data_IF_263698487814
#
_entry.id   IF_263698487814
#
_cell.length_a   1.000
_cell.length_b   1.000
_cell.length_c   1.000
_cell.angle_alpha   90.00
_cell.angle_beta   90.00
_cell.angle_gamma   90.00
#
_symmetry.space_group_name_H-M   'P 1'
#
loop_
_entity.id
_entity.type
_entity.pdbx_description
1 polymer ?
#
# COMPACT_ATOMS: atom_id res chain seq x y z
N UNK A 1 -7.37 -5.68 -14.32
CA UNK A 1 -7.68 -6.24 -12.76
C UNK A 1 -7.89 -7.67 -12.69
N UNK A 2 -8.52 -8.32 -13.56
CA UNK A 2 -8.76 -9.96 -13.83
C UNK A 2 -7.09 -10.49 -13.88
N UNK A 3 -5.93 -9.94 -15.15
CA UNK A 3 -4.77 -10.48 -14.70
C UNK A 3 -3.89 -10.26 -13.55
N UNK A 4 -4.14 -9.53 -12.90
CA UNK A 4 -3.67 -9.04 -10.97
C UNK A 4 -4.25 -10.29 -10.24
N UNK A 5 -5.97 -10.53 -10.62
CA UNK A 5 -6.70 -11.48 -9.55
C UNK A 5 -5.77 -13.15 -10.05
N UNK A 6 -5.39 -13.08 -10.98
CA UNK A 6 -5.08 -14.39 -11.67
C UNK A 6 -4.09 -14.44 -11.05
N UNK A 7 -2.92 -13.77 -11.61
CA UNK A 7 -0.97 -13.62 -10.68
C UNK A 7 -1.13 -14.14 -9.75
N UNK A 8 -2.45 -13.28 -8.92
CA UNK A 8 -2.41 -13.28 -7.16
C UNK A 8 -3.11 -14.44 -6.96
N UNK A 9 -4.24 -15.08 -7.18
CA UNK A 9 -4.00 -16.22 -7.33
C UNK A 9 -3.11 -17.82 -7.70
N UNK A 10 -2.22 -17.49 -8.65
CA UNK A 10 -1.65 -18.39 -9.04
C UNK A 10 -0.22 -18.69 -7.91
N UNK A 11 -0.32 -17.92 -6.80
CA UNK A 11 0.80 -17.51 -6.08
C UNK A 11 -0.23 -18.38 -4.85
N UNK A 12 -1.46 -18.19 -4.42
CA UNK A 12 -1.60 -19.45 -3.31
C UNK A 12 -2.62 -18.59 -2.49
N UNK A 13 -3.12 -17.58 -3.30
CA UNK A 13 -4.01 -16.64 -2.55
C UNK A 13 -5.63 -17.41 -2.24
N UNK A 14 -6.33 -17.05 -0.89
CA UNK A 14 -7.28 -17.70 -0.71
C UNK A 14 -8.28 -17.18 -1.37
N UNK A 15 -8.46 -15.06 -1.77
CA UNK A 15 -8.85 -14.69 -2.20
C UNK A 15 -9.30 -14.33 -3.61
N UNK A 16 -9.73 -15.27 -4.49
CA UNK A 16 -9.52 -15.84 -6.17
C UNK A 16 -9.72 -13.78 -6.96
N UNK A 17 -10.13 -13.54 -6.40
CA UNK A 17 -10.60 -12.24 -7.32
C UNK A 17 -9.88 -10.80 -6.23
N UNK A 18 -8.58 -11.26 -5.52
CA UNK A 18 -7.83 -10.04 -5.03
C UNK A 18 -6.67 -9.32 -6.47
N UNK A 19 -6.72 -8.34 -6.76
CA UNK A 19 -6.03 -7.45 -7.31
C UNK A 19 -4.90 -6.91 -7.04
N UNK A 20 -4.78 -6.15 -5.91
CA UNK A 20 -3.52 -5.61 -5.35
C UNK A 20 -3.79 -5.35 -3.94
N UNK A 21 -2.49 -4.50 -3.16
CA UNK A 21 -2.60 -4.71 -1.92
C UNK A 21 -2.55 -3.39 -1.29
N UNK A 22 -3.00 -3.11 -0.49
CA UNK A 22 -3.32 -1.87 0.34
C UNK A 22 -2.65 -1.72 1.51
N UNK A 23 -1.73 -0.87 1.69
CA UNK A 23 -0.91 -0.43 2.80
C UNK A 23 -0.59 0.84 3.38
N UNK A 24 -0.41 1.19 4.55
CA UNK A 24 0.08 2.83 5.18
C UNK A 24 1.39 2.43 5.50
N UNK A 25 2.28 3.45 5.30
CA UNK A 25 4.05 3.55 5.36
C UNK A 25 3.94 5.22 5.51
N UNK A 26 5.20 5.07 7.03
CA UNK A 26 5.09 5.97 7.53
C UNK A 26 6.20 6.73 7.73
N UNK A 27 7.03 7.73 6.85
CA UNK A 27 7.70 8.75 6.47
C UNK A 27 8.11 9.52 7.39
N UNK A 28 9.66 9.40 8.05
CA UNK A 28 10.23 10.16 9.05
C UNK A 28 10.45 11.74 8.66
N UNK A 29 10.21 12.26 9.84
CA UNK A 29 9.80 13.66 9.98
C UNK A 29 11.07 14.11 10.89
N UNK A 30 11.79 15.33 10.77
CA UNK A 30 12.56 16.11 11.74
C UNK A 30 11.23 16.81 12.78
N UNK A 31 11.48 16.92 13.87
CA UNK A 31 10.81 17.19 15.02
C UNK A 31 10.28 18.57 14.61
N UNK A 32 8.71 18.51 13.90
CA UNK A 32 8.27 19.53 13.66
C UNK A 32 7.77 21.08 14.67
N UNK A 33 7.93 21.85 13.99
CA UNK A 33 7.85 23.38 15.07
C UNK A 33 6.15 23.60 15.65
N UNK A 34 5.19 22.72 14.36
CA UNK A 34 3.29 22.97 14.56
C UNK A 34 3.17 22.18 16.19
N UNK A 35 1.91 21.63 15.92
CA UNK A 35 1.99 21.24 17.20
C UNK A 35 1.67 20.07 17.12
N UNK A 36 2.96 19.34 17.98
CA UNK A 36 3.94 18.01 18.07
C UNK A 36 3.34 16.42 18.02
N UNK A 37 2.17 16.76 18.71
CA UNK A 37 1.12 15.32 19.14
C UNK A 37 0.36 15.27 17.78
N UNK A 38 0.37 15.97 17.09
CA UNK A 38 -0.34 15.29 15.51
C UNK A 38 0.24 14.46 14.63
N UNK A 39 1.53 14.83 14.83
CA UNK A 39 2.67 14.37 13.86
C UNK A 39 3.77 12.97 14.62
N UNK A 40 3.28 12.75 15.79
CA UNK A 40 4.06 11.77 16.40
C UNK A 40 3.11 10.24 16.31
N UNK A 41 3.15 9.53 16.06
CA UNK A 41 2.79 8.02 16.06
C UNK A 41 3.58 7.51 17.80
N UNK A 42 2.75 7.21 18.19
CA UNK A 42 3.17 6.40 19.56
C UNK A 42 3.11 4.91 19.01
N UNK A 43 2.73 4.28 18.02
CA UNK A 43 3.14 3.33 17.33
C UNK A 43 4.66 2.81 17.16
N UNK A 44 5.15 3.82 16.14
CA UNK A 44 6.47 4.07 15.75
C UNK A 44 7.08 4.86 16.45
N UNK A 45 6.83 5.12 17.19
CA UNK A 45 7.42 5.80 18.92
C UNK A 45 8.39 7.35 18.01
N UNK A 46 7.97 7.86 16.71
CA UNK A 46 8.73 8.85 15.61
C UNK A 46 7.89 10.17 15.18
N UNK A 47 8.38 10.89 15.02
CA UNK A 47 7.67 12.45 14.19
C UNK A 47 7.28 11.83 12.89
N UNK A 48 6.61 11.19 12.09
CA UNK A 48 6.36 10.98 10.84
C UNK A 48 5.01 11.98 10.11
N UNK A 49 5.18 11.18 9.09
CA UNK A 49 3.77 11.80 8.10
C UNK A 49 3.76 10.25 7.57
N UNK A 50 2.58 10.16 7.03
CA UNK A 50 1.91 8.68 6.55
C UNK A 50 1.47 8.97 5.44
N UNK A 51 1.65 8.16 4.20
CA UNK A 51 1.06 7.89 2.93
C UNK A 51 0.24 6.34 3.17
N UNK A 52 -0.65 6.14 2.47
CA UNK A 52 -1.72 4.84 2.04
C UNK A 52 -1.50 4.74 0.48
N UNK A 53 -0.83 3.16 -0.15
CA UNK A 53 -0.83 3.58 -1.06
C UNK A 53 -1.61 2.13 -1.67
N UNK A 54 -1.48 1.99 -2.64
CA UNK A 54 -1.92 0.85 -3.88
C UNK A 54 -0.71 0.01 -4.65
N UNK A 55 -0.60 -1.48 -4.11
CA UNK A 55 0.54 -2.28 -5.02
C UNK A 55 -0.52 -3.16 -5.99
N UNK A 56 0.42 -2.93 -7.03
CA UNK A 56 -0.35 -4.26 -7.84
C UNK A 56 0.66 -5.42 -8.16
N UNK A 57 0.04 -6.70 -8.78
CA UNK A 57 1.05 -7.58 -8.80
C UNK A 57 2.72 -7.48 -9.65
N UNK A 58 2.23 -6.61 -10.54
CA UNK A 58 3.36 -6.35 -11.68
C UNK A 58 4.58 -5.21 -10.93
N UNK A 59 4.17 -5.17 -9.82
CA UNK A 59 5.14 -3.85 -8.96
C UNK A 59 4.66 -2.46 -8.65
N UNK A 60 3.52 -2.28 -9.90
CA UNK A 60 3.51 -0.47 -10.18
C UNK A 60 2.82 -0.15 -8.52
N UNK A 61 2.63 0.86 -8.45
CA UNK A 61 2.09 1.73 -7.29
C UNK A 61 1.07 2.65 -7.97
N UNK A 62 -0.36 2.31 -7.78
CA UNK A 62 -1.32 2.57 -8.59
C UNK A 62 -2.25 3.73 -7.91
N UNK A 63 -2.23 3.50 -6.97
CA UNK A 63 -2.64 5.01 -5.98
C UNK A 63 -1.61 5.30 -4.70
N UNK A 64 -1.53 6.87 -4.40
CA UNK A 64 -0.63 6.87 -3.08
C UNK A 64 -1.86 8.13 -2.74
N UNK A 65 -2.18 8.20 -1.45
CA UNK A 65 -3.05 8.94 -0.40
C UNK A 65 -1.98 9.69 0.53
N UNK A 66 -2.09 10.97 0.70
CA UNK A 66 -1.14 11.76 1.77
C UNK A 66 -0.65 12.71 1.33
N UNK A 67 0.77 13.02 2.02
CA UNK A 67 0.68 12.95 3.67
C UNK A 67 -0.54 13.15 4.50
N UNK A 68 -0.60 12.15 5.45
CA UNK A 68 -1.57 12.00 6.85
C UNK A 68 -0.65 12.75 7.80
N UNK A 69 -1.09 13.25 8.81
CA UNK A 69 -0.32 13.59 10.51
C UNK A 69 -0.28 11.89 10.66
N UNK A 70 0.94 11.98 11.22
CA UNK A 70 1.63 10.71 12.01
C UNK A 70 0.37 9.98 13.27
N UNK A 71 -0.11 10.76 14.00
CA UNK A 71 -1.32 9.98 14.61
C UNK A 71 -2.44 9.24 14.01
N UNK A 72 -2.55 9.66 12.66
CA UNK A 72 -3.89 8.40 12.00
C UNK A 72 -3.58 7.35 12.11
N UNK A 73 -4.61 6.93 12.49
CA UNK A 73 -4.82 5.15 12.08
C UNK A 73 -5.34 5.07 10.86
N UNK A 74 -4.62 3.81 10.33
CA UNK A 74 -4.87 3.78 8.73
C UNK A 74 -6.24 3.31 8.31
N UNK A 75 -7.35 2.55 9.54
CA UNK A 75 -8.54 2.89 8.87
C UNK A 75 -9.26 4.51 8.53
N UNK A 76 -9.00 5.76 9.13
CA UNK A 76 -8.82 6.60 9.66
C UNK A 76 -8.62 7.18 7.94
N UNK A 77 -7.76 7.10 7.65
CA UNK A 77 -7.08 7.79 6.31
C UNK A 77 -7.78 7.03 5.39
N UNK A 78 -8.00 5.48 5.32
CA UNK A 78 -8.87 4.99 4.22
C UNK A 78 -9.85 5.40 4.20
N UNK A 79 -10.71 6.18 5.39
CA UNK A 79 -12.09 6.84 4.97
C UNK A 79 -11.65 7.98 4.42
N UNK A 80 -10.75 8.93 5.00
CA UNK A 80 -10.22 10.63 4.65
C UNK A 80 -10.03 10.51 3.11
N UNK A 81 -9.40 9.37 2.51
CA UNK A 81 -8.63 9.21 0.94
C UNK A 81 -9.75 9.42 0.33
N UNK A 82 -10.89 9.04 0.19
CA UNK A 82 -11.99 8.42 -0.43
C UNK A 82 -11.89 7.11 -1.15
N UNK A 83 -10.92 6.33 -0.97
CA UNK A 83 -10.58 5.56 -1.85
C UNK A 83 -11.46 4.20 -1.87
N UNK A 84 -12.51 4.07 -0.89
CA UNK A 84 -13.38 3.40 -1.54
C UNK A 84 -14.84 3.74 -2.33
N UNK A 85 -14.48 5.21 -2.72
CA UNK A 85 -15.22 5.78 -3.78
C UNK A 85 -14.97 5.28 -5.05
N UNK A 86 -13.76 5.72 -4.90
CA UNK A 86 -12.91 5.31 -6.29
C UNK A 86 -12.96 3.92 -6.55
N UNK A 87 -12.35 3.19 -5.84
CA UNK A 87 -13.07 1.31 -6.04
C UNK A 87 -14.29 0.85 -6.46
N UNK A 88 -15.09 1.69 -6.15
CA UNK A 88 -17.16 1.71 -6.36
C UNK A 88 -16.88 1.67 -7.88
N UNK A 89 -15.67 2.48 -8.41
CA UNK A 89 -16.11 2.94 -9.98
C UNK A 89 -15.06 2.20 -11.01
N UNK A 90 -14.15 1.88 -10.18
CA UNK A 90 -13.29 1.06 -11.34
C UNK A 90 -13.16 -0.59 -11.05
N UNK A 91 -13.78 -1.13 -9.74
CA UNK A 91 -12.98 -2.64 -9.22
C UNK A 91 -14.50 -3.58 -9.27
N UNK A 92 -15.50 -2.52 -10.03
CA UNK A 92 -17.18 -3.21 -10.04
C UNK A 92 -17.61 -3.24 -11.47
N UNK A 93 -17.59 -4.31 -12.16
CA UNK A 93 -18.10 -4.16 -13.39
C UNK A 93 -19.33 -4.37 -13.56
N UNK A 94 -20.12 -3.94 -14.85
CA UNK A 94 -21.54 -3.87 -15.46
C UNK A 94 -21.89 -5.78 -15.46
N UNK A 95 -21.51 -6.76 -15.41
CA UNK A 95 -21.73 -7.94 -15.20
C UNK A 95 -21.56 -8.29 -14.19
N UNK A 96 -21.40 -7.69 -12.95
CA UNK A 96 -21.45 -7.64 -11.94
C UNK A 96 -20.37 -8.50 -11.03
N UNK A 97 -18.72 -8.41 -11.53
CA UNK A 97 -17.78 -9.01 -11.53
C UNK A 97 -17.11 -7.94 -10.18
N UNK A 98 -16.68 -8.17 -9.22
CA UNK A 98 -16.00 -7.43 -8.34
C UNK A 98 -14.52 -7.74 -7.78
N UNK A 99 -13.81 -6.94 -7.95
CA UNK A 99 -12.29 -7.27 -7.42
C UNK A 99 -12.35 -6.41 -6.52
N UNK A 100 -11.31 -7.11 -5.20
CA UNK A 100 -11.06 -6.49 -3.84
C UNK A 100 -9.72 -6.27 -4.07
N UNK A 101 -9.42 -5.28 -2.72
CA UNK A 101 -8.01 -5.59 -2.50
C UNK A 101 -7.98 -6.19 -0.89
N UNK A 102 -6.07 -6.23 -1.24
CA UNK A 102 -6.35 -6.99 0.38
C UNK A 102 -5.64 -6.23 1.34
N UNK A 103 -5.97 -5.67 2.48
CA UNK A 103 -5.06 -4.91 3.48
C UNK A 103 -4.64 -5.29 4.85
N UNK A 104 -3.86 -4.50 5.41
CA UNK A 104 -3.66 -5.37 7.14
C UNK A 104 -5.08 -5.49 7.61
N UNK A 105 -4.98 -6.08 9.22
CA UNK A 105 -5.66 -5.90 10.08
C UNK A 105 -6.29 -4.44 10.37
N UNK A 106 -5.50 -3.47 10.58
CA UNK A 106 -6.15 -2.05 10.55
C UNK A 106 -6.90 -0.97 10.48
N UNK A 107 -7.43 -2.20 8.78
CA UNK A 107 -8.18 -1.19 7.45
C UNK A 107 -9.69 -1.95 7.87
N UNK A 108 -10.65 -1.12 7.89
CA UNK A 108 -11.97 -1.72 7.67
C UNK A 108 -12.45 -3.10 6.73
N UNK A 109 -13.31 -4.01 7.30
CA UNK A 109 -13.53 -4.96 6.09
C UNK A 109 -14.94 -4.27 5.31
N UNK A 110 -14.83 -4.61 3.97
CA UNK A 110 -15.99 -4.23 3.38
C UNK A 110 -16.11 -5.30 1.68
N UNK A 111 -16.81 -4.51 1.28
CA UNK A 111 -16.65 -5.40 -0.11
C UNK A 111 -16.29 -5.65 -1.52
N UNK A 112 -15.04 -4.41 -1.17
CA UNK A 112 -14.29 -4.41 -1.98
C UNK A 112 -12.58 -3.73 -1.26
N UNK A 113 -12.48 -4.43 -0.11
CA UNK A 113 -11.28 -4.40 1.34
C UNK A 113 -11.79 -5.44 1.82
N UNK A 114 -10.64 -6.84 1.54
CA UNK A 114 -10.85 -7.54 2.41
C UNK A 114 -9.41 -7.76 3.54
N UNK A 115 -9.23 -8.42 4.62
CA UNK A 115 -8.57 -8.11 5.56
C UNK A 115 -8.25 -9.58 6.50
N UNK A 116 -7.07 -9.43 7.03
CA UNK A 116 -7.08 -10.74 7.85
C UNK A 116 -7.91 -11.35 8.58
N UNK A 117 -8.21 -12.51 9.63
CA UNK A 117 -9.08 -12.54 10.45
C UNK A 117 -8.15 -12.24 11.69
N UNK A 118 -9.20 -11.69 12.90
CA UNK A 118 -8.41 -11.06 14.20
C UNK A 118 -7.66 -12.12 14.88
N UNK A 119 -6.37 -11.34 14.71
CA UNK A 119 -5.11 -12.93 15.62
C UNK A 119 -5.36 -12.69 16.96
N UNK A 120 -5.95 -12.20 17.18
CA UNK A 120 -6.21 -11.38 18.96
C UNK A 120 -7.17 -12.09 19.86
N UNK A 121 -8.29 -13.08 18.83
CA UNK A 121 -9.39 -13.57 19.63
C UNK A 121 -8.78 -14.99 20.07
N UNK A 122 -8.87 -15.37 20.98
CA UNK A 122 -8.48 -17.10 21.47
C UNK A 122 -9.29 -17.88 20.70
N UNK A 123 -8.72 -18.98 19.95
CA UNK A 123 -9.70 -19.64 19.14
C UNK A 123 -9.62 -19.89 17.70
N UNK A 124 -8.66 -18.75 16.95
CA UNK A 124 -8.32 -19.18 15.48
C UNK A 124 -8.67 -20.41 14.83
N UNK A 125 -10.00 -20.60 14.11
CA UNK A 125 -10.37 -21.65 13.65
C UNK A 125 -9.25 -22.59 12.63
N UNK A 126 -8.99 -23.37 12.35
CA UNK A 126 -7.65 -23.62 11.65
C UNK A 126 -7.84 -23.45 9.81
N UNK A 127 -9.17 -22.99 9.43
CA UNK A 127 -9.21 -22.25 7.94
C UNK A 127 -8.80 -21.02 7.92
N UNK A 128 -9.45 -20.51 9.17
CA UNK A 128 -8.64 -18.95 9.48
C UNK A 128 -7.72 -18.41 9.63
N UNK A 129 -6.43 -19.69 9.83
CA UNK A 129 -4.83 -19.98 10.04
C UNK A 129 -4.38 -19.42 8.76
N UNK A 130 -4.91 -20.97 7.88
CA UNK A 130 -4.94 -21.36 6.31
C UNK A 130 -4.99 -19.97 6.02
N UNK A 131 -6.31 -19.46 5.77
CA UNK A 131 -6.76 -18.39 4.88
C UNK A 131 -5.56 -17.12 5.60
N UNK A 132 -4.99 -16.33 6.67
CA UNK A 132 -4.57 -15.85 6.89
C UNK A 132 -2.76 -16.12 6.59
N UNK A 133 -2.33 -17.48 6.46
CA UNK A 133 -1.15 -17.61 5.92
C UNK A 133 -0.96 -17.56 4.50
N UNK A 134 -1.94 -17.89 3.81
CA UNK A 134 -2.02 -17.93 2.52
C UNK A 134 -1.66 -16.82 1.79
N UNK A 135 -2.75 -15.64 2.55
CA UNK A 135 -2.82 -14.26 2.13
C UNK A 135 -1.34 -13.55 2.48
N UNK A 136 -0.69 -14.04 4.37
CA UNK A 136 0.30 -13.15 4.56
C UNK A 136 1.83 -13.42 3.42
N UNK A 137 1.80 -14.37 3.16
CA UNK A 137 2.98 -14.81 1.84
C UNK A 137 3.04 -13.19 0.70
N UNK A 138 1.82 -13.42 0.29
CA UNK A 138 1.95 -12.72 -0.96
C UNK A 138 1.10 -11.14 -0.45
N UNK A 139 0.69 -11.11 0.71
CA UNK A 139 0.73 -9.50 0.93
C UNK A 139 2.15 -8.52 1.37
N UNK A 140 3.29 -9.83 1.03
CA UNK A 140 4.57 -8.90 1.78
C UNK A 140 5.05 -8.03 0.55
N UNK A 141 4.88 -8.50 -0.34
CA UNK A 141 4.69 -7.75 -1.58
C UNK A 141 4.69 -6.47 -1.40
N UNK A 142 3.70 -5.45 -0.67
CA UNK A 142 3.39 -4.02 -0.44
C UNK A 142 4.50 -3.50 0.55
N UNK A 143 5.45 -4.08 1.00
CA UNK A 143 6.67 -3.73 1.76
C UNK A 143 7.70 -3.85 1.04
N UNK A 144 7.94 -4.97 -0.49
CA UNK A 144 9.00 -4.34 -1.06
C UNK A 144 8.63 -3.27 -2.16
N UNK A 145 7.38 -2.71 -2.29
CA UNK A 145 7.18 -1.90 -2.90
C UNK A 145 7.63 -0.68 -2.17
N UNK A 146 7.51 -0.64 -1.44
CA UNK A 146 7.57 0.94 -0.20
C UNK A 146 8.92 0.95 -0.35
N UNK A 147 9.96 -0.35 -0.01
CA UNK A 147 11.20 -0.71 0.27
C UNK A 147 11.93 0.17 -0.88
N UNK A 148 11.06 -0.35 -2.15
CA UNK A 148 11.96 -0.22 -3.58
C UNK A 148 11.92 1.38 -3.86
N UNK A 149 11.16 2.47 -3.18
CA UNK A 149 10.96 3.58 -2.96
C UNK A 149 12.24 4.47 -2.10
N UNK A 150 12.18 3.53 -1.00
CA UNK A 150 13.24 4.25 -0.28
C UNK A 150 15.33 3.90 -0.81
N UNK A 151 14.58 2.69 -1.23
CA UNK A 151 16.11 2.57 -1.49
C UNK A 151 16.57 3.16 -3.20
N UNK A 152 15.65 3.14 -3.96
CA UNK A 152 15.81 4.25 -5.02
C UNK A 152 15.87 5.81 -4.54
N UNK A 153 15.33 6.35 -3.80
CA UNK A 153 15.26 7.62 -3.61
C UNK A 153 15.71 8.04 -1.73
N UNK A 154 16.78 7.62 -1.33
CA UNK A 154 17.47 7.74 0.32
C UNK A 154 16.89 8.98 0.68
N UNK A 155 16.96 9.93 -0.05
CA UNK A 155 16.47 11.63 0.61
C UNK A 155 15.20 11.16 0.84
N UNK A 156 14.09 10.49 0.66
CA UNK A 156 12.93 10.79 0.89
C UNK A 156 12.50 9.83 2.49
N UNK A 157 13.56 9.06 3.03
CA UNK A 157 13.54 8.28 4.04
C UNK A 157 14.90 8.64 5.03
N UNK A 158 15.69 9.74 4.01
CA UNK A 158 16.51 11.04 5.40
C UNK A 158 15.85 11.58 6.25
N UNK A 159 15.08 11.16 7.62
CA UNK A 159 14.77 12.14 8.36
C UNK A 159 15.07 13.08 9.04
N UNK A 160 16.47 13.69 8.84
CA UNK A 160 17.14 15.04 8.87
C UNK A 160 16.77 16.27 7.87
N UNK A 161 16.38 15.76 6.75
CA UNK A 161 16.25 16.52 5.43
C UNK A 161 14.98 16.04 5.73
N UNK A 162 13.91 15.61 6.19
CA UNK A 162 11.97 15.75 6.24
C UNK A 162 11.74 16.56 7.17
N UNK A 163 12.23 18.21 6.66
CA UNK A 163 11.29 19.33 7.71
C UNK A 163 10.02 19.88 6.44
N UNK A 164 8.91 19.12 7.66
CA UNK A 164 7.85 19.94 7.21
C UNK A 164 7.64 21.51 7.41
N UNK A 165 6.94 22.09 6.47
CA UNK A 165 6.96 23.59 6.24
C UNK A 165 8.36 24.10 5.73
N UNK A 166 9.33 23.50 6.09
CA UNK A 166 10.52 24.31 4.91
C UNK A 166 10.77 23.37 3.78
N UNK A 167 10.23 22.24 3.76
CA UNK A 167 10.71 21.29 2.57
C UNK A 167 9.11 20.41 1.99
N UNK A 168 9.20 20.97 0.61
CA UNK A 168 7.81 19.96 0.08
C UNK A 168 7.76 18.16 -0.11
N UNK A 169 7.52 18.03 1.31
CA UNK A 169 7.69 16.45 1.83
C UNK A 169 6.93 15.78 1.00
N UNK A 170 5.75 16.17 0.69
CA UNK A 170 5.03 15.41 -0.03
C UNK A 170 5.14 15.53 -1.60
N UNK A 171 5.14 16.32 -2.25
CA UNK A 171 5.92 16.53 -3.88
C UNK A 171 7.21 15.55 -3.99
N UNK A 172 7.78 15.70 -2.88
CA UNK A 172 9.11 14.56 -3.24
C UNK A 172 8.48 13.11 -3.09
N UNK A 173 7.91 12.88 -1.88
CA UNK A 173 7.66 11.29 -2.02
C UNK A 173 6.79 10.63 -3.08
N UNK A 174 5.94 11.99 -3.66
CA UNK A 174 5.23 11.67 -4.93
C UNK A 174 6.26 11.55 -6.40
N UNK A 175 6.89 12.48 -6.39
CA UNK A 175 7.83 12.48 -7.46
C UNK A 175 8.79 11.25 -7.31
N UNK A 176 9.10 10.65 -6.14
CA UNK A 176 9.72 9.13 -5.92
C UNK A 176 9.18 8.03 -6.21
N UNK A 177 7.47 7.91 -6.07
CA UNK A 177 6.43 6.89 -6.48
C UNK A 177 6.63 7.34 -7.98
N UNK A 178 6.49 8.23 -8.53
CA UNK A 178 6.32 7.93 -10.36
C UNK A 178 7.78 8.12 -10.74
N UNK A 179 8.62 8.05 -10.47
CA UNK A 179 9.87 7.66 -10.39
C UNK A 179 10.47 6.38 -10.25
N UNK A 180 9.22 5.55 -9.22
CA UNK A 180 9.86 4.10 -9.01
C UNK A 180 9.24 3.57 -9.98
N UNK A 181 7.82 3.93 -10.30
CA UNK A 181 7.00 3.15 -11.45
C UNK A 181 7.83 3.25 -12.72
N UNK A 182 8.49 4.09 -12.86
CA UNK A 182 9.28 4.39 -14.14
C UNK A 182 10.64 3.55 -14.41
N UNK A 183 11.28 3.14 -12.80
CA UNK A 183 12.15 2.31 -12.76
C UNK A 183 11.69 0.92 -12.94
N UNK A 184 10.38 0.54 -12.31
CA UNK A 184 9.85 -0.96 -12.67
C UNK A 184 9.19 -0.74 -13.81
N UNK A 185 8.80 -0.08 -14.74
CA UNK A 185 8.53 -0.76 -16.20
C UNK A 185 9.40 -1.00 -16.85
N UNK A 186 10.89 -0.14 -16.72
CA UNK A 186 12.18 -0.46 -17.75
C UNK A 186 12.74 -1.52 -17.00
N UNK A 187 12.70 -2.00 -15.25
CA UNK A 187 13.89 -2.65 -14.82
C UNK A 187 13.15 -4.18 -13.93
N UNK A 188 11.28 -4.17 -14.36
CA UNK A 188 10.96 -5.05 -13.25
C UNK A 188 10.99 -4.29 -11.57
N UNK A 189 10.85 -5.39 -10.82
CA UNK A 189 10.58 -5.36 -9.47
C UNK A 189 10.12 -6.52 -8.67
N UNK A 190 10.94 -6.50 -7.86
CA UNK A 190 10.81 -7.84 -6.91
C UNK A 190 9.25 -8.68 -6.94
N UNK A 191 8.70 -8.07 -6.56
CA UNK A 191 7.45 -8.09 -6.55
C UNK A 191 6.41 -8.65 -8.22
N UNK A 192 7.25 -7.69 -9.01
CA UNK A 192 6.80 -8.62 -10.46
C UNK A 192 7.28 -9.50 -10.71
N UNK A 193 8.42 -10.26 -10.63
CA UNK A 193 9.71 -11.63 -10.48
C UNK A 193 8.32 -12.44 -9.97
N UNK A 194 7.82 -12.00 -8.31
CA UNK A 194 7.72 -12.85 -7.45
C UNK A 194 6.00 -13.53 -8.18
N UNK A 195 5.05 -12.54 -8.24
CA UNK A 195 4.21 -12.87 -9.29
C UNK A 195 3.71 -12.98 -10.53
N UNK A 196 5.05 -13.47 -11.34
CA UNK A 196 5.17 -13.37 -12.47
C UNK A 196 4.22 -12.72 -13.66
N UNK A 197 4.36 -11.03 -13.22
CA UNK A 197 3.43 -10.22 -13.70
C UNK A 197 4.04 -9.01 -14.27
N UNK A 198 4.23 -8.88 -15.74
CA UNK A 198 5.02 -8.38 -16.25
C UNK A 198 4.49 -6.56 -15.99
N UNK A 199 5.59 -5.35 -15.71
CA UNK A 199 5.02 -4.12 -15.59
C UNK A 199 4.48 -3.56 -16.53
N UNK A 200 3.75 -2.52 -17.44
CA UNK A 200 3.87 -1.76 -18.43
C UNK A 200 5.19 -1.34 -19.28
N UNK A 201 5.12 -1.38 -20.72
CA UNK A 201 5.81 -0.09 -21.04
C UNK A 201 6.11 0.93 -20.31
N UNK A 202 7.17 1.61 -20.77
CA UNK A 202 7.07 3.34 -19.64
C UNK A 202 5.98 4.00 -21.06
N UNK A 203 5.97 3.94 -22.09
CA UNK A 203 5.51 4.62 -22.72
C UNK A 203 3.73 4.47 -22.73
N UNK A 204 3.82 3.04 -22.11
CA UNK A 204 1.96 3.13 -21.72
C UNK A 204 1.89 3.40 -20.71
N UNK A 205 2.38 3.64 -19.68
CA UNK A 205 2.79 3.78 -18.19
C UNK A 205 2.42 5.66 -17.91
N UNK A 206 3.01 6.44 -18.90
CA UNK A 206 3.28 7.91 -19.13
C UNK A 206 2.07 8.45 -19.45
#
# INVERSE_FOLDING_TARGET
MEFYADAVRRKGAAIPNCWGFIDGTAGAICRPSIPLEEYYSGHKRMHCVKYQSVLCPDGMIVNLKGPYVGRRHDAGIYRESQLYAELQEVAVFPDGRKYVLYGDQAYPLSDLLMCPYPTRQEGLLEHQQEFNNSMKVIRTAVEWGFQKIVTQFAFVDFKKNQKLLLQDIEALYKVSVLSTNCHTTLYGSQTSQFFDALPPTLECYL
#
